data_IF_033284460134
#
_entry.id   IF_033284460134
#
_cell.length_a   1.000
_cell.length_b   1.000
_cell.length_c   1.000
_cell.angle_alpha   90.00
_cell.angle_beta   90.00
_cell.angle_gamma   90.00
#
_symmetry.space_group_name_H-M   'P 1'
#
loop_
_entity.id
_entity.type
_entity.pdbx_description
1 polymer ?
#
# COMPACT_ATOMS: atom_id res chain seq x y z
N UNK A 1 7.87 117.92 30.64
CA UNK A 1 8.12 118.54 29.13
C UNK A 1 8.80 117.06 28.42
N UNK A 2 7.50 116.60 27.52
CA UNK A 2 7.57 115.97 26.15
C UNK A 2 8.04 114.32 26.80
N UNK A 3 7.31 112.87 26.19
CA UNK A 3 6.78 112.61 25.42
C UNK A 3 7.89 111.82 24.35
N UNK A 4 7.76 110.72 24.98
CA UNK A 4 8.79 109.76 23.80
C UNK A 4 8.11 108.55 23.64
N UNK A 5 7.67 108.26 22.33
CA UNK A 5 6.56 107.07 22.16
C UNK A 5 7.28 105.87 21.68
N UNK A 6 6.52 104.23 22.44
CA UNK A 6 7.10 103.37 22.49
C UNK A 6 6.69 101.97 21.54
N UNK A 7 6.85 101.72 20.32
CA UNK A 7 6.39 101.39 19.48
C UNK A 7 6.73 99.74 20.14
N UNK A 8 5.39 99.08 20.58
CA UNK A 8 5.48 97.36 20.71
C UNK A 8 6.01 96.80 19.40
N UNK A 9 6.77 96.11 19.15
CA UNK A 9 6.67 95.05 18.49
C UNK A 9 5.93 93.57 18.61
N UNK A 10 5.06 93.25 17.84
CA UNK A 10 4.65 91.76 17.90
C UNK A 10 5.70 90.94 17.75
N UNK A 11 5.41 89.23 18.31
CA UNK A 11 6.46 88.02 18.18
C UNK A 11 5.56 88.12 17.11
N UNK A 12 6.27 87.18 15.78
CA UNK A 12 6.46 86.35 14.57
C UNK A 12 5.40 84.83 14.75
N UNK A 13 4.63 84.76 14.67
CA UNK A 13 3.80 84.01 14.29
C UNK A 13 4.54 82.25 13.49
N UNK A 14 4.19 81.50 14.14
CA UNK A 14 4.52 80.07 14.47
C UNK A 14 3.92 79.37 13.09
N UNK A 15 5.04 79.11 12.08
CA UNK A 15 4.97 78.23 11.15
C UNK A 15 4.46 76.88 11.24
N UNK A 16 2.91 76.63 10.63
CA UNK A 16 2.61 75.73 10.21
C UNK A 16 2.65 74.24 11.05
N UNK A 17 2.03 73.44 11.72
CA UNK A 17 1.88 72.52 11.61
C UNK A 17 0.86 71.83 10.34
N UNK A 18 1.75 70.67 9.47
CA UNK A 18 0.98 70.36 8.23
C UNK A 18 0.44 69.22 9.02
N UNK A 19 -1.35 69.55 8.87
CA UNK A 19 -2.23 68.67 9.11
C UNK A 19 -2.63 67.88 8.05
N UNK A 20 -1.52 66.72 8.05
CA UNK A 20 -2.16 65.82 7.31
C UNK A 20 -3.64 64.90 7.18
N UNK A 21 -4.35 65.75 5.98
CA UNK A 21 -5.47 65.56 5.64
C UNK A 21 -6.11 63.87 6.31
N UNK A 22 -7.39 63.94 6.74
CA UNK A 22 -8.06 62.54 6.65
C UNK A 22 -7.92 61.64 6.03
N UNK A 23 -8.33 61.81 4.84
CA UNK A 23 -7.41 60.97 3.40
C UNK A 23 -6.18 60.32 3.58
N UNK A 24 -4.57 61.09 3.74
CA UNK A 24 -3.61 60.91 4.01
C UNK A 24 -3.38 59.39 5.13
N UNK A 25 -3.94 60.06 6.37
CA UNK A 25 -3.89 59.00 7.65
C UNK A 25 -4.44 57.71 6.95
N UNK A 26 -5.74 57.69 6.40
CA UNK A 26 -6.64 56.76 6.13
C UNK A 26 -5.38 55.86 5.02
N UNK A 27 -5.04 56.24 3.79
CA UNK A 27 -4.06 55.59 3.08
C UNK A 27 -2.94 55.21 4.14
N UNK A 28 -2.01 55.88 4.62
CA UNK A 28 -1.28 55.00 5.14
C UNK A 28 -1.32 53.67 6.38
N UNK A 29 -2.68 54.01 6.99
CA UNK A 29 -3.40 52.85 8.01
C UNK A 29 -3.50 51.82 7.00
N UNK A 30 -3.86 52.20 6.01
CA UNK A 30 -4.26 50.70 4.87
C UNK A 30 -2.74 50.28 4.38
N UNK A 31 -1.91 50.81 3.89
CA UNK A 31 -0.68 50.71 3.81
C UNK A 31 0.35 49.99 4.49
N UNK A 32 0.02 50.46 6.12
CA UNK A 32 0.65 49.80 7.37
C UNK A 32 -0.12 48.42 7.41
N UNK A 33 -0.93 48.07 7.33
CA UNK A 33 -2.25 47.22 7.13
C UNK A 33 -1.46 46.36 5.97
N UNK A 34 -1.41 46.52 4.67
CA UNK A 34 -1.31 46.15 3.82
C UNK A 34 0.42 44.97 4.01
N UNK A 35 1.58 45.97 4.28
CA UNK A 35 2.79 45.70 4.40
C UNK A 35 2.97 44.28 6.31
N UNK A 36 1.93 44.86 7.03
CA UNK A 36 1.58 44.03 8.14
C UNK A 36 1.45 42.62 7.51
N UNK A 37 0.16 42.37 6.75
CA UNK A 37 -0.07 41.49 6.31
C UNK A 37 0.89 40.51 5.43
N UNK A 38 1.35 41.24 4.41
CA UNK A 38 2.83 41.14 3.30
C UNK A 38 3.45 39.80 4.71
N UNK A 39 3.56 40.36 5.61
CA UNK A 39 5.41 40.19 6.59
C UNK A 39 4.59 38.98 7.64
N UNK A 40 3.49 39.02 7.89
CA UNK A 40 2.67 37.65 9.08
C UNK A 40 2.74 36.96 7.58
N UNK A 41 2.66 37.04 6.08
CA UNK A 41 2.26 35.76 5.31
C UNK A 41 3.82 35.75 5.17
N UNK A 42 4.76 36.31 4.57
CA UNK A 42 6.17 35.65 4.66
C UNK A 42 6.71 35.26 5.43
N UNK A 43 6.19 35.04 6.97
CA UNK A 43 6.67 34.64 8.47
C UNK A 43 6.01 33.02 8.64
N UNK A 44 4.96 33.35 8.19
CA UNK A 44 3.86 31.77 8.17
C UNK A 44 4.26 30.55 7.56
N UNK A 45 4.25 31.17 6.05
CA UNK A 45 4.64 29.81 4.57
C UNK A 45 6.11 29.59 5.35
N UNK A 46 7.45 29.76 5.77
CA UNK A 46 8.43 29.09 6.40
C UNK A 46 7.75 28.02 7.40
N UNK A 47 6.80 28.18 8.29
CA UNK A 47 6.35 27.57 9.29
C UNK A 47 5.93 26.88 9.29
N UNK A 48 4.50 26.83 8.26
CA UNK A 48 4.21 25.49 7.77
C UNK A 48 4.58 24.65 6.42
N UNK A 49 5.89 25.10 5.88
CA UNK A 49 6.56 24.50 5.04
C UNK A 49 7.18 23.20 5.76
N UNK A 50 7.95 24.15 7.29
CA UNK A 50 8.67 23.18 8.15
C UNK A 50 7.99 22.17 9.02
N UNK A 51 6.49 22.56 9.37
CA UNK A 51 5.64 21.26 9.75
C UNK A 51 5.36 20.31 9.48
N UNK A 52 5.07 20.59 7.43
CA UNK A 52 4.48 19.54 7.16
C UNK A 52 5.78 18.59 6.70
N UNK A 53 6.83 18.86 6.11
CA UNK A 53 8.20 18.44 6.04
C UNK A 53 8.58 17.67 7.50
N UNK A 54 8.04 18.19 8.58
CA UNK A 54 8.27 17.00 10.02
C UNK A 54 7.21 16.53 10.21
N UNK A 55 6.01 16.51 9.88
CA UNK A 55 5.14 15.47 9.96
C UNK A 55 5.13 14.17 8.89
N UNK A 56 5.81 14.41 7.44
CA UNK A 56 6.05 13.56 6.78
C UNK A 56 7.62 12.88 7.30
N UNK A 57 8.59 13.37 7.64
CA UNK A 57 9.82 12.70 7.98
C UNK A 57 9.15 11.77 8.88
N UNK A 58 8.60 12.16 10.52
CA UNK A 58 8.11 11.88 11.79
C UNK A 58 7.24 10.68 10.72
N UNK A 59 5.83 10.74 10.65
CA UNK A 59 4.95 9.84 9.83
C UNK A 59 5.94 8.31 9.27
N UNK A 60 6.93 8.42 8.47
CA UNK A 60 7.92 7.55 7.64
C UNK A 60 8.52 6.96 8.90
N UNK A 61 8.75 7.93 9.75
CA UNK A 61 9.73 7.00 10.86
C UNK A 61 8.92 6.13 11.84
N UNK A 62 8.34 6.84 12.46
CA UNK A 62 7.02 6.26 12.91
C UNK A 62 7.08 4.71 12.24
N UNK A 63 6.38 4.35 10.83
CA UNK A 63 6.57 3.67 10.15
C UNK A 63 7.46 2.61 10.10
N UNK A 64 8.89 3.41 10.03
CA UNK A 64 9.95 2.54 9.96
C UNK A 64 9.76 1.70 11.17
N UNK A 65 9.56 2.46 12.23
CA UNK A 65 10.31 1.97 13.59
C UNK A 65 9.11 0.52 13.73
N UNK A 66 8.28 1.07 13.78
CA UNK A 66 6.89 -0.21 13.86
C UNK A 66 7.16 -1.36 13.02
N UNK A 67 7.75 -1.19 11.36
CA UNK A 67 8.38 -2.03 10.89
C UNK A 67 9.50 -3.22 11.17
N UNK A 68 10.29 -2.21 11.47
CA UNK A 68 11.46 -2.97 12.34
C UNK A 68 10.94 -3.57 13.62
N UNK A 69 10.41 -3.45 14.76
CA UNK A 69 10.22 -3.48 15.72
C UNK A 69 9.12 -5.13 15.28
N UNK A 70 8.15 -5.15 14.18
CA UNK A 70 7.46 -6.25 13.61
C UNK A 70 8.64 -7.47 13.35
N UNK A 71 9.41 -6.98 12.49
CA UNK A 71 10.75 -7.85 11.48
C UNK A 71 11.63 -8.23 13.03
N UNK A 72 12.37 -7.19 13.82
CA UNK A 72 13.54 -7.93 14.03
C UNK A 72 12.71 -8.63 15.94
N UNK A 73 11.86 -8.05 16.51
CA UNK A 73 11.66 -8.71 17.49
C UNK A 73 9.87 -9.49 17.40
N UNK A 74 9.30 -9.64 16.39
CA UNK A 74 7.57 -10.15 16.81
C UNK A 74 8.02 -11.23 15.84
N UNK A 75 8.57 -11.14 14.62
CA UNK A 75 9.17 -12.27 13.48
C UNK A 75 10.30 -13.08 14.03
N UNK A 76 10.80 -12.67 14.63
CA UNK A 76 12.44 -13.53 15.10
C UNK A 76 11.85 -14.64 15.38
N UNK A 77 12.75 -15.96 15.04
CA UNK A 77 13.14 -16.67 15.35
C UNK A 77 11.72 -17.69 14.66
N UNK A 78 10.70 -16.94 13.90
CA UNK A 78 9.44 -17.56 13.27
C UNK A 78 9.72 -18.49 12.02
N UNK A 79 9.59 -19.72 12.23
CA UNK A 79 9.61 -20.71 11.24
C UNK A 79 8.12 -21.17 11.03
N UNK A 80 8.61 -21.84 9.71
CA UNK A 80 7.68 -22.15 8.63
C UNK A 80 6.56 -23.23 9.20
N UNK A 81 5.73 -23.31 9.06
CA UNK A 81 4.76 -24.73 9.63
C UNK A 81 5.55 -25.91 8.30
N UNK A 82 5.44 -26.85 9.58
CA UNK A 82 5.46 -28.31 8.13
C UNK A 82 3.94 -27.98 7.53
N UNK A 83 3.65 -28.77 6.83
CA UNK A 83 2.15 -29.25 6.22
C UNK A 83 1.51 -30.63 7.30
N UNK A 84 0.86 -30.43 7.40
CA UNK A 84 -0.18 -31.23 8.33
C UNK A 84 -1.72 -31.89 7.47
N UNK A 85 -2.27 -31.10 6.77
CA UNK A 85 -2.94 -32.03 5.68
C UNK A 85 -2.72 -32.25 3.88
N UNK A 86 -2.61 -33.37 3.37
CA UNK A 86 -2.39 -33.67 2.35
C UNK A 86 -2.88 -32.22 1.16
N UNK A 87 -2.51 -32.82 0.05
CA UNK A 87 -3.34 -31.77 -0.88
C UNK A 87 -4.51 -32.49 -1.52
N UNK A 88 -4.68 -33.56 -1.34
CA UNK A 88 -5.78 -34.31 -1.58
C UNK A 88 -7.09 -33.90 -0.47
N UNK A 89 -7.09 -32.86 0.29
CA UNK A 89 -7.73 -32.40 1.12
C UNK A 89 -8.00 -30.59 0.81
N UNK A 90 -7.51 -30.61 -0.30
CA UNK A 90 -7.63 -29.27 -1.09
C UNK A 90 -8.54 -29.26 -2.02
N UNK A 91 -9.32 -28.36 -1.59
CA UNK A 91 -10.33 -28.16 -3.06
C UNK A 91 -9.82 -26.51 -3.80
N UNK A 92 -9.31 -26.28 -4.98
CA UNK A 92 -8.82 -25.02 -5.55
C UNK A 92 -9.82 -24.36 -6.27
N UNK A 93 -9.58 -22.77 -5.77
CA UNK A 93 -10.65 -22.19 -6.78
C UNK A 93 -9.72 -20.47 -7.39
N UNK A 94 -10.04 -20.82 -8.74
CA UNK A 94 -9.42 -19.68 -9.75
C UNK A 94 -10.41 -18.61 -9.95
N UNK A 95 -9.93 -17.64 -9.34
CA UNK A 95 -11.28 -16.43 -10.34
C UNK A 95 -10.21 -15.69 -11.69
N UNK A 96 -11.42 -15.53 -12.15
CA UNK A 96 -10.56 -14.91 -13.99
C UNK A 96 -12.37 -13.92 -14.24
N UNK A 97 -11.75 -12.91 -15.30
CA UNK A 97 -12.87 -12.47 -15.80
C UNK A 97 -12.95 -12.76 -17.42
N UNK A 98 -11.56 -13.36 -17.97
CA UNK A 98 -11.93 -13.43 -19.60
C UNK A 98 -10.72 -13.81 -20.07
N UNK A 99 -9.42 -14.56 -19.06
CA UNK A 99 -7.65 -14.72 -18.95
C UNK A 99 -7.39 -15.85 -18.91
N UNK A 100 -8.51 -16.83 -20.90
CA UNK A 100 -8.62 -18.57 -20.48
C UNK A 100 -7.15 -18.96 -20.63
N UNK A 101 -5.89 -18.16 -21.52
CA UNK A 101 -4.56 -18.97 -21.59
C UNK A 101 -3.81 -18.35 -20.63
N UNK A 102 -4.16 -17.76 -19.85
CA UNK A 102 -3.21 -17.40 -18.58
C UNK A 102 -3.91 -18.39 -17.41
N UNK A 103 -5.14 -18.57 -17.16
CA UNK A 103 -6.02 -19.13 -16.18
C UNK A 103 -5.34 -20.70 -16.29
N UNK A 104 -5.27 -21.60 -17.83
CA UNK A 104 -4.66 -22.58 -17.96
C UNK A 104 -3.42 -22.76 -17.63
N UNK A 105 -2.71 -21.91 -18.14
CA UNK A 105 -1.01 -21.95 -17.38
C UNK A 105 -0.95 -22.21 -15.93
N UNK A 106 -1.78 -21.14 -15.00
CA UNK A 106 -2.00 -21.46 -13.23
C UNK A 106 -2.60 -22.63 -13.20
N UNK A 107 -3.74 -23.59 -14.04
CA UNK A 107 -4.11 -24.87 -13.83
C UNK A 107 -2.98 -25.91 -14.23
N UNK A 108 -2.16 -25.30 -15.13
CA UNK A 108 -1.38 -26.92 -15.54
C UNK A 108 -0.22 -26.53 -14.49
N UNK A 109 0.00 -25.35 -14.03
CA UNK A 109 1.07 -25.48 -12.44
C UNK A 109 0.79 -26.11 -11.32
N UNK A 110 -0.43 -26.78 -10.84
CA UNK A 110 -0.87 -27.24 -10.07
C UNK A 110 -0.56 -28.57 -10.04
N UNK A 111 -0.56 -28.91 -8.61
CA UNK A 111 0.49 -30.12 -8.11
C UNK A 111 -0.91 -31.28 -8.62
N UNK A 112 -0.32 -32.58 -8.93
CA UNK A 112 -1.44 -33.34 -9.38
C UNK A 112 -2.42 -34.11 -8.68
N UNK A 113 -1.95 -34.22 -7.36
CA UNK A 113 -2.05 -34.43 -5.85
C UNK A 113 -4.03 -33.81 -5.92
N UNK A 114 -3.87 -32.07 -6.60
CA UNK A 114 -5.21 -31.87 -5.79
C UNK A 114 -6.12 -32.00 -7.48
N UNK A 115 -7.22 -32.52 -7.17
CA UNK A 115 -7.94 -33.09 -8.00
C UNK A 115 -9.01 -32.60 -8.16
N UNK A 116 -10.10 -31.41 -7.26
CA UNK A 116 -10.47 -30.59 -7.17
C UNK A 116 -10.49 -29.50 -7.34
N UNK A 117 -10.48 -29.29 -8.54
CA UNK A 117 -10.40 -27.71 -9.36
C UNK A 117 -10.77 -26.86 -10.09
N UNK A 118 -11.20 -25.88 -9.83
CA UNK A 118 -13.02 -24.82 -10.17
C UNK A 118 -12.13 -24.11 -10.42
N UNK A 119 -12.47 -23.41 -11.50
CA UNK A 119 -12.49 -21.90 -11.95
C UNK A 119 -13.62 -21.16 -12.23
N UNK A 120 -14.00 -19.75 -11.77
CA UNK A 120 -15.31 -19.29 -11.16
C UNK A 120 -14.72 -17.95 -12.17
N UNK A 121 -15.53 -17.94 -13.59
CA UNK A 121 -15.65 -17.11 -14.37
C UNK A 121 -16.62 -15.68 -14.44
N UNK A 122 -16.28 -14.74 -14.92
CA UNK A 122 -16.89 -14.10 -15.41
C UNK A 122 -17.95 -14.18 -16.72
N UNK A 123 -17.23 -14.86 -17.76
CA UNK A 123 -17.52 -14.94 -19.62
C UNK A 123 -17.01 -16.47 -19.45
N UNK A 124 -17.42 -16.99 -20.56
CA UNK A 124 -17.61 -18.52 -21.17
C UNK A 124 -16.03 -18.59 -21.12
N UNK A 125 -15.55 -20.20 -20.92
CA UNK A 125 -14.43 -20.22 -21.19
C UNK A 125 -14.26 -21.48 -21.11
N UNK A 126 -13.09 -22.63 -21.59
CA UNK A 126 -12.72 -23.30 -21.99
C UNK A 126 -11.39 -23.90 -21.68
N UNK A 127 -11.42 -24.63 -20.02
CA UNK A 127 -10.25 -25.01 -19.26
C UNK A 127 -9.59 -26.28 -19.27
N UNK A 128 -8.88 -26.89 -19.74
CA UNK A 128 -8.39 -28.61 -19.47
C UNK A 128 -7.81 -28.73 -17.80
N UNK A 129 -8.74 -29.62 -17.70
CA UNK A 129 -8.00 -29.90 -16.17
C UNK A 129 -8.58 -29.44 -14.50
N UNK A 130 -9.65 -28.37 -15.41
CA UNK A 130 -10.59 -27.80 -14.05
C UNK A 130 -12.04 -28.07 -14.43
N UNK A 131 -12.75 -27.57 -13.72
CA UNK A 131 -14.16 -27.43 -14.01
C UNK A 131 -14.64 -26.22 -13.88
N UNK A 132 -15.07 -25.35 -14.95
CA UNK A 132 -15.28 -24.10 -15.31
C UNK A 132 -16.84 -23.57 -14.85
N UNK A 133 -17.21 -22.85 -14.33
CA UNK A 133 -18.47 -22.15 -13.74
C UNK A 133 -18.44 -20.59 -14.07
N UNK A 134 -19.41 -20.21 -14.79
CA UNK A 134 -20.26 -19.42 -15.05
C UNK A 134 -21.03 -18.66 -14.53
N UNK A 135 -20.29 -17.03 -13.61
CA UNK A 135 -21.17 -16.48 -12.68
C UNK A 135 -22.52 -16.12 -13.36
N UNK A 136 -23.32 -15.93 -13.15
CA UNK A 136 -24.67 -15.71 -13.76
C UNK A 136 -24.97 -13.87 -13.58
N UNK A 137 -25.19 -13.43 -14.58
CA UNK A 137 -25.75 -12.04 -14.57
C UNK A 137 -26.44 -11.89 -13.54
N UNK A 138 -27.54 -11.89 -13.33
CA UNK A 138 -28.52 -12.23 -12.72
C UNK A 138 -28.21 -12.69 -11.66
N UNK A 139 -27.07 -13.19 -10.54
CA UNK A 139 -26.56 -13.30 -9.49
C UNK A 139 -26.89 -12.15 -8.43
N UNK A 140 -27.10 -11.40 -7.70
CA UNK A 140 -27.12 -10.38 -6.82
C UNK A 140 -26.41 -10.76 -5.42
N UNK A 141 -25.74 -9.94 -5.08
CA UNK A 141 -24.94 -10.00 -3.88
C UNK A 141 -24.25 -8.30 -3.32
N UNK A 142 -23.94 -8.05 -2.31
CA UNK A 142 -23.66 -6.96 -2.24
C UNK A 142 -22.02 -6.56 -2.28
N UNK A 143 -21.39 -7.66 -2.74
CA UNK A 143 -19.92 -7.81 -3.06
C UNK A 143 -19.92 -7.36 -4.21
N UNK A 144 -18.60 -7.02 -4.56
CA UNK A 144 -18.24 -6.46 -6.31
C UNK A 144 -16.86 -7.42 -6.84
N UNK A 145 -17.21 -7.71 -8.03
CA UNK A 145 -16.18 -7.89 -8.45
C UNK A 145 -15.87 -9.76 -8.27
N UNK A 146 -14.52 -9.90 -8.18
CA UNK A 146 -14.09 -10.97 -7.50
C UNK A 146 -14.93 -11.43 -6.31
N UNK A 147 -14.94 -10.65 -5.15
CA UNK A 147 -15.82 -10.99 -4.53
C UNK A 147 -17.24 -10.95 -4.61
N UNK A 148 -17.85 -10.67 -5.86
CA UNK A 148 -18.98 -11.30 -6.10
C UNK A 148 -18.87 -13.06 -7.00
N UNK A 149 -17.95 -12.90 -7.15
CA UNK A 149 -17.95 -14.27 -7.86
C UNK A 149 -17.24 -15.47 -6.48
N UNK A 150 -16.25 -14.67 -5.31
CA UNK A 150 -16.39 -15.99 -4.84
C UNK A 150 -17.41 -16.03 -3.65
N UNK A 151 -18.90 -15.15 -3.50
CA UNK A 151 -19.71 -15.24 -3.12
C UNK A 151 -20.70 -15.81 -3.70
N UNK A 152 -20.41 -15.90 -4.90
CA UNK A 152 -21.66 -17.14 -5.67
C UNK A 152 -20.61 -18.66 -5.75
N UNK A 153 -19.67 -18.49 -5.91
CA UNK A 153 -19.11 -20.20 -5.69
C UNK A 153 -19.27 -20.79 -4.12
N UNK A 154 -19.36 -19.98 -3.20
CA UNK A 154 -19.12 -20.09 -2.21
C UNK A 154 -20.82 -20.84 -1.77
N UNK A 155 -21.94 -19.85 -2.11
CA UNK A 155 -22.88 -20.08 -2.07
C UNK A 155 -23.79 -21.47 -2.76
N UNK A 156 -22.76 -21.86 -4.53
CA UNK A 156 -23.52 -22.80 -5.17
C UNK A 156 -22.08 -24.24 -5.45
N UNK A 157 -21.31 -24.10 -5.05
CA UNK A 157 -20.45 -24.81 -5.30
C UNK A 157 -20.14 -25.66 -3.87
N UNK A 158 -20.02 -27.39 -3.88
CA UNK A 158 -20.08 -28.15 -2.82
C UNK A 158 -18.34 -27.79 -2.19
N UNK A 159 -17.76 -28.24 -0.94
CA UNK A 159 -16.95 -28.48 -1.08
C UNK A 159 -16.76 -29.56 0.50
N UNK A 160 -15.89 -30.60 -0.21
CA UNK A 160 -16.32 -31.67 0.78
C UNK A 160 -14.42 -31.92 1.34
N UNK A 161 -13.70 -30.91 0.81
CA UNK A 161 -12.56 -30.86 1.50
C UNK A 161 -12.10 -29.92 2.41
N UNK A 162 -11.08 -29.81 2.91
CA UNK A 162 -10.77 -29.27 4.48
C UNK A 162 -10.66 -27.88 4.24
N UNK A 163 -9.89 -27.48 3.30
CA UNK A 163 -9.29 -26.30 2.97
C UNK A 163 -9.57 -25.99 1.14
N UNK A 164 -10.02 -24.47 1.21
CA UNK A 164 -10.50 -23.94 -0.09
C UNK A 164 -8.90 -22.85 -0.21
N UNK A 165 -8.72 -23.33 -1.30
CA UNK A 165 -6.96 -22.51 -1.73
C UNK A 165 -7.74 -21.41 -3.08
N UNK A 166 -7.72 -20.75 -2.78
CA UNK A 166 -8.00 -19.00 -3.68
C UNK A 166 -6.76 -18.65 -4.01
N UNK A 167 -7.11 -18.58 -5.67
CA UNK A 167 -5.86 -18.26 -6.54
C UNK A 167 -6.13 -17.10 -7.72
N UNK A 168 -5.64 -16.37 -7.94
CA UNK A 168 -5.63 -15.36 -8.82
C UNK A 168 -5.28 -16.27 -10.40
N UNK A 169 -5.92 -15.30 -11.12
CA UNK A 169 -5.68 -15.95 -12.81
C UNK A 169 -4.27 -16.12 -13.04
N UNK A 170 -3.23 -15.67 -12.30
CA UNK A 170 -1.89 -15.41 -13.08
C UNK A 170 -0.69 -15.77 -12.12
N UNK A 171 -1.63 -17.13 -10.87
CA UNK A 171 -1.26 -17.58 -9.71
C UNK A 171 -0.37 -18.86 -10.43
N UNK A 172 0.66 -19.03 -10.51
CA UNK A 172 1.88 -20.21 -10.63
C UNK A 172 1.99 -20.85 -9.15
N UNK A 173 1.83 -22.03 -8.71
CA UNK A 173 2.20 -22.44 -8.31
C UNK A 173 3.42 -23.09 -7.69
N UNK A 174 4.38 -23.20 -7.34
CA UNK A 174 5.57 -23.73 -7.51
C UNK A 174 6.37 -24.78 -6.72
N UNK A 175 5.95 -24.93 -5.28
CA UNK A 175 6.53 -25.64 -4.22
C UNK A 175 5.60 -26.13 -3.38
N UNK A 176 4.31 -26.48 -4.00
CA UNK A 176 3.18 -26.81 -2.48
C UNK A 176 3.20 -28.13 -2.15
N UNK A 177 3.34 -28.47 -1.01
CA UNK A 177 3.35 -29.66 -1.07
C UNK A 177 2.79 -30.26 0.30
N UNK A 178 1.83 -29.55 0.65
CA UNK A 178 0.67 -29.72 1.65
C UNK A 178 -0.13 -28.12 2.04
N UNK A 179 -0.97 -28.48 3.30
CA UNK A 179 -1.38 -27.13 4.05
C UNK A 179 -1.02 -27.70 5.18
N UNK A 180 -0.18 -26.32 5.77
CA UNK A 180 -0.48 -26.41 7.84
C UNK A 180 -1.54 -26.17 8.20
N UNK A 181 -2.00 -26.99 9.45
CA UNK A 181 -3.05 -26.58 10.25
C UNK A 181 -3.06 -25.51 11.02
N UNK A 182 -4.00 -24.37 10.61
CA UNK A 182 -4.76 -23.49 10.78
C UNK A 182 -6.22 -22.91 10.32
N UNK A 183 -6.48 -21.87 10.78
CA UNK A 183 -7.93 -21.07 9.94
C UNK A 183 -7.76 -20.32 8.60
N UNK A 184 -6.23 -20.01 8.44
CA UNK A 184 -5.73 -19.04 7.15
C UNK A 184 -4.56 -19.40 7.20
N UNK A 185 -3.94 -19.76 5.81
CA UNK A 185 -3.07 -19.63 5.56
C UNK A 185 -2.04 -19.78 4.39
N UNK A 186 -1.12 -17.88 4.37
CA UNK A 186 -0.94 -17.19 3.20
C UNK A 186 0.29 -18.03 3.05
N UNK A 187 0.32 -17.81 1.55
CA UNK A 187 1.01 -18.18 0.63
C UNK A 187 2.31 -17.20 0.76
N UNK A 188 3.80 -17.47 0.24
CA UNK A 188 4.24 -16.36 -0.14
C UNK A 188 4.34 -16.22 -1.92
N UNK A 189 4.20 -14.79 -2.43
CA UNK A 189 4.14 -13.86 -3.56
C UNK A 189 5.49 -13.74 -3.58
N UNK A 190 5.58 -14.38 -5.09
CA UNK A 190 7.09 -14.21 -5.88
C UNK A 190 6.61 -13.55 -7.15
N UNK A 191 7.04 -11.97 -7.74
CA UNK A 191 6.50 -11.41 -8.98
C UNK A 191 7.22 -12.13 -10.22
N UNK A 192 6.48 -12.03 -11.17
CA UNK A 192 7.35 -12.97 -12.32
C UNK A 192 7.40 -11.48 -13.49
N UNK A 193 8.31 -10.94 -13.99
CA UNK A 193 8.76 -9.71 -14.56
C UNK A 193 7.55 -9.88 -16.35
N UNK A 194 6.59 -9.29 -16.46
CA UNK A 194 5.63 -8.86 -17.49
C UNK A 194 6.63 -7.79 -18.62
N UNK A 195 5.38 -7.16 -19.18
CA UNK A 195 6.41 -6.42 -20.12
C UNK A 195 7.09 -5.29 -19.55
N UNK A 196 6.81 -4.40 -18.46
CA UNK A 196 7.78 -3.39 -17.88
C UNK A 196 8.51 -3.74 -16.77
N UNK A 197 9.81 -3.17 -16.91
CA UNK A 197 10.95 -3.39 -16.21
C UNK A 197 10.49 -2.38 -14.88
N UNK A 198 10.13 -1.76 -15.09
CA UNK A 198 10.44 -0.48 -14.00
C UNK A 198 9.36 -1.12 -12.91
N UNK A 199 7.84 -1.59 -13.24
CA UNK A 199 6.97 -2.20 -12.16
C UNK A 199 7.35 -3.63 -11.91
N UNK A 200 8.19 -3.99 -12.21
CA UNK A 200 8.70 -4.94 -11.71
C UNK A 200 9.77 -5.11 -10.85
N UNK A 201 10.91 -4.46 -11.10
CA UNK A 201 11.61 -3.82 -10.12
C UNK A 201 10.68 -2.67 -8.83
N UNK A 202 9.74 -2.41 -9.00
CA UNK A 202 8.52 -1.84 -7.81
C UNK A 202 7.97 -3.00 -7.03
N UNK A 203 7.73 -4.12 -7.74
CA UNK A 203 7.19 -5.02 -7.53
C UNK A 203 8.20 -5.82 -6.14
N UNK A 204 9.60 -5.98 -6.42
CA UNK A 204 10.90 -6.41 -5.52
C UNK A 204 10.72 -5.48 -4.51
N UNK A 205 11.05 -4.27 -4.94
CA UNK A 205 10.86 -3.35 -3.37
C UNK A 205 9.75 -3.65 -2.59
N UNK A 206 8.34 -3.85 -3.01
CA UNK A 206 7.68 -3.76 -1.75
C UNK A 206 7.80 -5.32 -1.51
N UNK A 207 8.12 -6.30 -2.19
CA UNK A 207 8.04 -7.55 -1.37
C UNK A 207 9.35 -7.61 -0.20
N UNK A 208 10.39 -6.73 -0.45
CA UNK A 208 11.07 -6.44 1.08
C UNK A 208 10.59 -5.56 1.89
N UNK A 209 9.57 -4.85 2.14
CA UNK A 209 8.81 -4.39 3.05
C UNK A 209 7.32 -5.78 3.70
N UNK A 210 7.18 -6.56 2.41
CA UNK A 210 6.32 -7.84 3.13
C UNK A 210 6.79 -8.89 4.01
N UNK A 211 8.26 -8.50 4.34
CA UNK A 211 8.95 -9.33 5.07
C UNK A 211 8.22 -9.83 6.42
N UNK A 212 7.69 -8.64 7.04
CA UNK A 212 7.15 -8.35 8.14
C UNK A 212 6.24 -9.88 8.06
N UNK A 213 5.39 -9.85 6.87
CA UNK A 213 4.39 -11.27 6.97
C UNK A 213 4.99 -12.03 7.67
N UNK A 214 5.80 -12.41 8.57
CA UNK A 214 6.32 -13.53 8.84
C UNK A 214 6.03 -12.93 10.62
N UNK A 215 5.65 -11.62 11.31
CA UNK A 215 5.23 -11.53 12.09
C UNK A 215 3.55 -11.66 12.09
N UNK A 216 2.76 -11.70 11.46
CA UNK A 216 1.42 -11.80 11.28
C UNK A 216 0.88 -12.81 12.38
N UNK A 217 0.85 -13.97 12.34
CA UNK A 217 1.12 -15.21 12.68
C UNK A 217 0.68 -14.72 14.60
N UNK A 218 1.61 -13.98 14.91
CA UNK A 218 1.66 -13.41 16.40
C UNK A 218 1.42 -12.38 16.69
N UNK A 219 -0.06 -11.94 15.48
CA UNK A 219 -0.54 -10.44 15.86
C UNK A 219 -1.82 -10.90 16.03
N UNK A 220 -3.20 -10.08 16.54
CA UNK A 220 -4.25 -10.76 16.93
C UNK A 220 -5.06 -10.18 15.75
N UNK A 221 -4.43 -9.57 14.70
CA UNK A 221 -5.18 -9.51 13.31
C UNK A 221 -4.24 -8.94 12.49
N UNK A 222 -4.29 -10.12 10.90
CA UNK A 222 -2.88 -9.62 10.34
C UNK A 222 -2.93 -8.30 9.19
N UNK A 223 -2.33 -7.56 9.23
CA UNK A 223 -2.63 -6.45 8.43
C UNK A 223 -2.93 -6.49 7.32
N UNK A 224 -2.86 -7.01 6.64
CA UNK A 224 -3.16 -6.96 5.39
C UNK A 224 -2.88 -8.86 4.75
N UNK A 225 -4.03 -8.88 3.49
CA UNK A 225 -3.81 -10.09 3.24
C UNK A 225 -4.00 -10.39 1.61
N UNK A 226 -3.20 -11.19 1.14
CA UNK A 226 -2.80 -11.39 -0.39
C UNK A 226 -3.65 -12.54 -1.03
N UNK A 227 -5.04 -12.42 -1.99
CA UNK A 227 -5.76 -12.94 -2.92
C UNK A 227 -5.16 -14.12 -3.50
N UNK A 228 -3.88 -13.80 -4.22
CA UNK A 228 -3.04 -15.01 -5.51
C UNK A 228 -2.89 -15.75 -4.70
N UNK A 229 -3.00 -16.27 -3.62
CA UNK A 229 -2.55 -17.54 -2.89
C UNK A 229 -2.99 -17.48 -1.03
N UNK A 230 -4.10 -18.08 -0.85
CA UNK A 230 -4.60 -18.02 0.43
C UNK A 230 -5.16 -19.05 0.73
N UNK A 231 -5.26 -20.16 1.63
CA UNK A 231 -6.26 -20.93 1.86
C UNK A 231 -7.13 -20.80 3.29
N UNK A 232 -7.96 -21.13 2.96
CA UNK A 232 -8.75 -20.61 4.15
C UNK A 232 -10.14 -22.46 4.50
N UNK A 233 -9.82 -22.41 5.64
CA UNK A 233 -10.72 -23.25 6.09
C UNK A 233 -12.28 -23.36 5.43
N UNK A 234 -12.63 -24.98 5.00
CA UNK A 234 -14.40 -24.37 4.53
C UNK A 234 -14.97 -23.75 5.18
N UNK A 235 -15.39 -24.35 6.28
CA UNK A 235 -16.50 -23.97 7.81
C UNK A 235 -15.95 -22.89 7.93
N UNK A 236 -14.75 -22.00 7.78
CA UNK A 236 -14.47 -20.85 7.77
C UNK A 236 -15.38 -20.11 6.86
N UNK A 237 -14.94 -20.27 5.88
CA UNK A 237 -15.38 -19.75 4.64
C UNK A 237 -17.08 -19.31 4.46
N UNK A 238 -17.63 -20.44 5.36
CA UNK A 238 -18.92 -20.90 5.01
C UNK A 238 -19.60 -19.92 6.31
N UNK A 239 -18.91 -19.74 7.36
CA UNK A 239 -19.05 -18.87 8.26
C UNK A 239 -19.48 -17.48 8.38
N UNK A 240 -18.18 -16.79 7.46
CA UNK A 240 -17.86 -15.58 7.51
C UNK A 240 -18.46 -15.20 5.94
N UNK A 241 -18.35 -15.77 5.05
CA UNK A 241 -18.52 -15.20 3.45
C UNK A 241 -17.93 -13.92 2.85
N UNK A 242 -18.21 -14.15 1.74
CA UNK A 242 -18.13 -12.68 0.79
C UNK A 242 -18.72 -11.45 0.76
N UNK A 243 -20.13 -11.68 1.29
CA UNK A 243 -21.03 -10.84 1.02
C UNK A 243 -20.74 -9.42 1.59
N UNK A 244 -19.75 -8.23 0.88
CA UNK A 244 -19.25 -7.25 1.75
C UNK A 244 -18.74 -6.55 0.14
N UNK A 245 -19.41 -5.47 0.39
CA UNK A 245 -18.65 -4.00 -1.21
C UNK A 245 -17.91 -3.81 -0.14
N UNK A 246 -16.54 -4.52 -1.36
CA UNK A 246 -15.03 -4.39 -0.66
C UNK A 246 -13.99 -4.26 -2.12
N UNK A 247 -13.07 -3.40 -2.02
CA UNK A 247 -12.13 -3.90 -3.06
C UNK A 247 -10.50 -4.56 -2.72
N UNK A 248 -10.85 -5.22 -1.35
CA UNK A 248 -9.84 -6.20 -0.68
C UNK A 248 -10.47 -6.91 -0.14
N UNK A 249 -11.20 -7.83 -0.75
CA UNK A 249 -11.77 -9.02 -0.15
C UNK A 249 -11.05 -9.98 0.55
N UNK A 250 -9.36 -10.40 0.16
CA UNK A 250 -8.62 -10.85 0.76
C UNK A 250 -8.50 -10.36 2.31
N UNK A 251 -8.31 -9.19 2.27
CA UNK A 251 -7.96 -8.74 3.59
C UNK A 251 -8.95 -8.31 4.34
N UNK A 252 -9.91 -7.98 3.60
CA UNK A 252 -11.84 -7.50 4.21
C UNK A 252 -12.06 -9.08 4.75
N UNK A 253 -12.25 -10.33 4.42
CA UNK A 253 -12.18 -11.58 5.10
C UNK A 253 -11.75 -11.66 5.99
N UNK A 254 -10.12 -11.70 6.07
CA UNK A 254 -8.82 -11.91 7.42
C UNK A 254 -9.62 -11.02 8.35
N UNK A 255 -9.81 -9.67 8.23
CA UNK A 255 -10.32 -8.82 9.13
C UNK A 255 -12.05 -9.01 9.92
N UNK A 256 -12.23 -9.42 9.37
CA UNK A 256 -14.01 -10.18 9.49
C UNK A 256 -14.23 -11.02 10.33
N UNK A 257 -12.88 -11.95 10.21
CA UNK A 257 -12.65 -13.41 10.68
C UNK A 257 -12.21 -12.83 12.07
N UNK A 258 -11.60 -11.99 12.70
CA UNK A 258 -10.35 -11.10 13.34
C UNK A 258 -11.86 -10.45 14.40
N UNK A 259 -12.54 -9.73 13.27
CA UNK A 259 -13.93 -9.02 14.12
C UNK A 259 -14.96 -10.02 14.65
N UNK A 260 -14.47 -11.10 14.53
CA UNK A 260 -15.87 -12.63 14.69
C UNK A 260 -15.47 -12.28 16.51
N UNK A 261 -16.75 -12.68 17.10
CA UNK A 261 -16.06 -12.66 18.68
C UNK A 261 -16.16 -14.13 18.88
N UNK A 262 -16.60 -14.70 17.85
CA UNK A 262 -16.14 -16.56 18.21
C UNK A 262 -15.82 -16.83 17.62
N UNK A 263 -14.35 -16.19 16.57
CA UNK A 263 -13.50 -16.96 16.50
C UNK A 263 -11.78 -16.57 16.80
N UNK A 264 -11.55 -17.46 17.33
CA UNK A 264 -10.06 -16.77 17.78
C UNK A 264 -9.14 -17.37 16.23
N UNK A 265 -8.79 -16.51 15.46
CA UNK A 265 -8.41 -16.23 14.47
C UNK A 265 -6.71 -16.72 14.26
N UNK A 266 -6.80 -18.26 14.20
CA UNK A 266 -5.25 -19.33 13.47
C UNK A 266 -4.94 -18.90 12.32
N UNK A 267 -3.92 -17.56 12.16
CA UNK A 267 -3.07 -17.10 10.85
C UNK A 267 -1.67 -17.51 10.88
N UNK A 268 -1.23 -18.34 9.48
CA UNK A 268 -0.06 -18.29 9.14
C UNK A 268 0.61 -18.24 7.91
N UNK A 269 1.40 -18.37 7.77
CA UNK A 269 2.59 -17.76 6.83
C UNK A 269 3.56 -19.13 6.78
N UNK A 270 2.50 -19.97 5.26
CA UNK A 270 3.61 -21.29 4.85
C UNK A 270 4.88 -20.54 4.23
N UNK A 271 5.54 -21.94 3.67
CA UNK A 271 6.89 -21.74 2.51
C UNK A 271 6.89 -21.41 1.41
N UNK A 272 5.33 -22.12 0.99
CA UNK A 272 5.62 -22.07 -0.27
C UNK A 272 5.39 -21.04 -1.33
N UNK A 273 5.80 -20.82 -2.14
CA UNK A 273 5.87 -19.52 -2.91
C UNK A 273 5.36 -19.75 -4.56
N UNK A 274 4.03 -18.70 -4.37
CA UNK A 274 3.15 -18.40 -5.74
C UNK A 274 3.97 -17.40 -6.52
N UNK A 275 4.26 -17.60 -8.13
CA UNK A 275 4.57 -16.90 -8.83
C UNK A 275 3.37 -16.11 -8.97
N UNK A 276 3.41 -14.49 -9.49
CA UNK A 276 2.33 -13.84 -10.11
C UNK A 276 2.77 -12.75 -11.33
N UNK A 277 2.12 -12.38 -11.96
CA UNK A 277 2.47 -11.70 -12.87
C UNK A 277 2.60 -10.13 -12.53
N UNK A 278 4.23 -9.25 -12.39
CA UNK A 278 4.10 -7.71 -12.37
C UNK A 278 2.88 -7.32 -13.04
N UNK A 279 2.50 -6.40 -12.55
CA UNK A 279 1.88 -4.87 -13.40
C UNK A 279 2.37 -4.66 -14.72
N UNK A 280 1.50 -4.78 -15.77
CA UNK A 280 2.22 -5.09 -16.70
C UNK A 280 3.09 -3.13 -17.46
N UNK A 281 2.48 -2.00 -16.78
CA UNK A 281 2.22 -0.83 -17.27
C UNK A 281 2.35 0.04 -15.71
N UNK A 282 3.20 1.19 -15.77
CA UNK A 282 2.92 1.96 -14.81
C UNK A 282 1.54 2.45 -13.93
N UNK A 283 0.51 2.59 -14.90
CA UNK A 283 -0.82 2.78 -15.17
C UNK A 283 -1.29 1.90 -14.07
N UNK A 284 -1.32 0.64 -14.57
CA UNK A 284 -1.89 -0.89 -14.18
C UNK A 284 -1.81 -0.52 -12.69
N UNK A 285 -0.34 -0.79 -12.16
CA UNK A 285 0.24 -0.16 -11.26
C UNK A 285 -0.32 0.68 -9.94
N UNK A 286 -0.38 1.92 -10.55
CA UNK A 286 -0.99 3.09 -9.93
C UNK A 286 -2.54 2.55 -9.50
N UNK A 287 -2.70 2.45 -10.30
CA UNK A 287 -4.31 2.03 -10.06
C UNK A 287 -4.65 0.85 -8.81
N UNK A 288 -3.75 -0.15 -9.09
CA UNK A 288 -3.42 -1.08 -8.12
C UNK A 288 -3.53 -0.95 -6.88
N UNK A 289 -2.16 -0.17 -6.45
CA UNK A 289 -1.89 0.40 -5.08
C UNK A 289 -3.25 1.81 -4.77
N UNK A 290 -3.08 2.36 -6.01
CA UNK A 290 -5.04 3.03 -5.46
C UNK A 290 -6.19 2.14 -4.89
N UNK A 291 -6.43 1.54 -5.51
CA UNK A 291 -7.49 0.35 -4.63
C UNK A 291 -7.22 0.10 -3.40
N UNK A 292 -5.58 -0.75 -3.20
CA UNK A 292 -5.28 -1.36 -1.76
C UNK A 292 -5.62 -0.04 -1.04
N UNK A 293 -4.90 1.05 -1.07
CA UNK A 293 -4.96 2.11 -0.19
C UNK A 293 -6.53 2.38 0.79
N UNK A 294 -7.26 3.17 -0.78
CA UNK A 294 -8.98 3.24 -0.65
C UNK A 294 -9.70 1.95 -0.02
N UNK A 295 -9.47 0.86 -0.19
CA UNK A 295 -10.17 -0.17 0.45
C UNK A 295 -9.54 -0.43 1.81
N UNK A 296 -8.20 -0.51 1.85
CA UNK A 296 -7.88 -0.50 3.42
C UNK A 296 -8.56 0.61 4.48
N UNK A 297 -9.01 2.06 3.29
CA UNK A 297 -8.91 2.97 4.62
C UNK A 297 -10.73 2.87 4.71
N UNK A 298 -11.49 2.30 3.37
CA UNK A 298 -13.16 2.26 3.48
C UNK A 298 -13.16 1.23 4.65
N UNK A 299 -12.36 -0.34 4.74
CA UNK A 299 -12.83 -1.15 5.78
C UNK A 299 -11.83 -1.77 7.26
N UNK A 300 -11.23 -0.30 7.25
CA UNK A 300 -10.69 -0.23 8.95
C UNK A 300 -11.31 0.15 9.79
N UNK A 301 -13.08 -0.04 9.67
CA UNK A 301 -14.07 -0.11 10.29
C UNK A 301 -14.15 -1.03 11.17
N UNK A 302 -13.44 -2.22 10.73
CA UNK A 302 -13.78 -3.99 11.38
C UNK A 302 -12.49 -4.10 12.16
N UNK A 303 -11.45 -2.92 12.27
CA UNK A 303 -10.24 -2.87 13.07
C UNK A 303 -10.97 -2.65 14.69
N UNK A 304 -9.78 -3.03 15.74
CA UNK A 304 -9.77 -1.97 16.83
C UNK A 304 -9.12 -1.11 16.89
N UNK A 305 -9.28 -0.15 17.83
CA UNK A 305 -9.14 1.21 17.91
C UNK A 305 -7.32 1.08 17.83
N UNK A 306 -6.85 0.48 18.06
CA UNK A 306 -5.36 0.18 17.96
C UNK A 306 -4.62 -0.31 16.22
N UNK A 307 -5.28 -0.93 16.05
CA UNK A 307 -4.98 -1.53 14.85
C UNK A 307 -5.34 -0.49 13.54
N UNK A 308 -6.67 0.11 13.77
CA UNK A 308 -7.24 1.16 12.80
C UNK A 308 -6.30 2.58 12.90
N UNK A 309 -5.80 2.96 14.33
CA UNK A 309 -4.79 4.11 13.61
C UNK A 309 -3.42 3.63 13.64
N UNK A 310 -2.42 2.02 13.54
CA UNK A 310 -1.76 1.64 13.31
C UNK A 310 -2.03 1.41 11.49
N UNK A 311 -3.12 1.07 11.18
CA UNK A 311 -2.86 1.01 9.67
C UNK A 311 -3.20 2.22 9.06
N UNK A 312 -4.07 3.26 9.32
CA UNK A 312 -3.90 4.71 9.42
C UNK A 312 -2.66 5.42 8.89
N UNK A 313 -1.63 5.07 10.39
CA UNK A 313 -0.27 5.81 10.00
C UNK A 313 0.14 4.91 9.11
N UNK A 314 0.39 3.22 8.92
CA UNK A 314 0.95 2.93 7.75
C UNK A 314 0.51 3.67 5.96
N UNK A 315 -0.27 3.11 6.42
CA UNK A 315 -1.35 4.40 5.14
C UNK A 315 -0.86 5.34 4.47
N UNK A 316 -0.93 6.10 5.95
CA UNK A 316 -0.23 7.88 5.26
C UNK A 316 1.14 7.85 5.33
N UNK A 317 1.79 7.04 5.38
CA UNK A 317 3.66 6.95 5.69
C UNK A 317 3.62 6.41 4.08
N UNK A 318 3.03 5.07 3.67
CA UNK A 318 2.93 4.83 2.54
C UNK A 318 3.05 5.99 1.19
N UNK A 319 1.58 6.78 1.48
CA UNK A 319 1.33 7.65 0.69
C UNK A 319 2.09 8.81 0.52
N UNK A 320 2.18 9.21 1.57
CA UNK A 320 3.60 10.13 1.50
C UNK A 320 5.07 10.24 1.44
N UNK A 321 5.28 8.43 1.33
CA UNK A 321 6.49 8.17 1.03
C UNK A 321 7.60 8.58 0.01
N UNK A 322 6.25 8.97 -1.26
CA UNK A 322 7.13 9.48 -2.39
C UNK A 322 8.17 11.00 -2.20
N UNK A 323 7.82 11.84 -0.91
CA UNK A 323 9.05 12.51 -0.42
C UNK A 323 10.15 12.56 0.02
N UNK A 324 10.11 11.10 0.49
CA UNK A 324 11.06 10.85 1.17
C UNK A 324 12.89 11.19 0.01
N UNK A 325 12.47 10.58 -0.58
CA UNK A 325 13.90 11.45 -1.20
C UNK A 325 14.42 12.85 -1.86
N UNK A 326 13.11 13.42 -1.94
CA UNK A 326 13.04 14.87 -1.72
C UNK A 326 13.23 15.35 -0.75
N UNK A 327 12.73 14.84 0.50
CA UNK A 327 13.73 15.53 1.76
C UNK A 327 14.45 15.40 1.87
N UNK A 328 15.63 14.37 1.82
CA UNK A 328 16.80 15.26 1.98
C UNK A 328 17.26 15.83 1.41
N UNK A 329 16.85 16.35 0.22
CA UNK A 329 17.37 17.54 -0.59
C UNK A 329 16.56 18.75 -0.11
N UNK A 330 15.92 18.82 0.23
CA UNK A 330 15.21 20.44 0.95
C UNK A 330 15.63 21.12 1.37
N UNK A 331 16.41 20.89 2.23
CA UNK A 331 17.32 21.55 3.10
C UNK A 331 18.78 22.89 2.40
N UNK A 332 18.62 21.94 1.59
CA UNK A 332 19.74 22.79 -0.51
C UNK A 332 18.96 23.74 -0.16
N UNK A 333 18.03 23.75 -0.64
CA UNK A 333 17.06 24.50 -1.56
C UNK A 333 16.35 25.74 -0.38
N UNK A 334 16.44 25.59 0.90
CA UNK A 334 15.77 26.46 1.64
C UNK A 334 16.28 26.49 2.87
N UNK A 335 17.57 26.72 2.68
CA UNK A 335 18.58 26.78 4.23
C UNK A 335 17.59 27.71 5.02
N UNK A 336 17.79 27.73 6.91
CA UNK A 336 16.94 28.36 7.75
C UNK A 336 15.52 28.04 7.41
N UNK A 337 15.07 28.02 6.36
CA UNK A 337 13.78 27.36 6.80
C UNK A 337 13.08 26.52 7.85
N UNK A 338 13.51 25.43 7.87
CA UNK A 338 13.50 24.60 8.41
C UNK A 338 13.68 24.24 9.92
N UNK A 339 12.75 24.14 10.94
CA UNK A 339 13.05 24.15 12.21
C UNK A 339 14.05 22.92 12.29
N UNK A 340 14.98 23.05 13.88
CA UNK A 340 15.70 22.27 13.97
C UNK A 340 16.33 21.49 12.34
N UNK A 341 16.78 22.07 11.74
CA UNK A 341 17.69 21.97 9.99
C UNK A 341 18.26 20.30 10.21
N UNK A 342 19.01 20.48 11.05
CA UNK A 342 20.43 19.32 11.32
C UNK A 342 19.79 18.22 11.52
N UNK A 343 18.47 18.06 12.87
CA UNK A 343 17.84 16.98 13.00
C UNK A 343 16.88 16.78 11.89
N UNK A 344 16.54 17.42 11.39
CA UNK A 344 15.58 17.11 10.30
C UNK A 344 16.44 16.39 9.12
N UNK A 345 17.86 16.89 8.82
CA UNK A 345 18.56 16.41 7.52
C UNK A 345 18.73 14.76 7.80
N UNK A 346 19.81 15.08 9.18
CA UNK A 346 19.80 13.64 9.55
C UNK A 346 19.07 12.43 9.38
N UNK A 347 17.65 12.83 10.00
CA UNK A 347 16.49 11.78 10.18
C UNK A 347 16.05 11.46 8.78
N UNK A 348 15.79 12.77 8.01
CA UNK A 348 15.92 12.25 6.47
C UNK A 348 16.83 11.48 5.69
N UNK A 349 17.48 11.40 5.82
CA UNK A 349 19.05 10.57 5.00
C UNK A 349 18.36 9.27 5.82
N UNK A 350 18.11 9.19 6.72
CA UNK A 350 18.31 7.41 7.16
C UNK A 350 16.94 7.10 7.25
N UNK A 351 15.80 7.45 6.91
CA UNK A 351 14.40 7.37 6.67
C UNK A 351 14.62 6.96 4.93
N UNK A 352 15.35 7.37 4.60
CA UNK A 352 15.66 6.67 2.99
C UNK A 352 16.60 6.14 2.87
N UNK A 353 17.97 5.82 4.01
CA UNK A 353 18.75 4.70 3.39
C UNK A 353 17.74 3.73 3.81
N UNK A 354 17.05 3.23 4.71
CA UNK A 354 16.28 2.62 5.21
C UNK A 354 15.06 1.92 4.25
N UNK A 355 14.96 2.56 3.71
CA UNK A 355 14.13 2.72 2.03
C UNK A 355 15.18 1.48 1.04
N UNK A 356 16.16 1.87 1.14
CA UNK A 356 17.68 1.34 0.81
C UNK A 356 17.36 -0.23 1.06
N UNK A 357 17.61 -0.57 2.04
CA UNK A 357 17.28 -1.65 3.08
C UNK A 357 16.49 -2.36 2.58
N UNK A 358 14.61 -2.32 2.53
CA UNK A 358 13.84 -2.85 1.87
C UNK A 358 14.22 -3.37 0.25
N UNK A 359 14.79 -2.77 -0.19
CA UNK A 359 15.23 -3.17 -1.53
C UNK A 359 16.31 -4.25 -1.73
N UNK A 360 17.53 -4.26 -1.14
CA UNK A 360 18.32 -5.31 -0.51
C UNK A 360 18.04 -6.59 0.33
N UNK A 361 16.55 -6.16 1.05
CA UNK A 361 15.67 -7.19 1.76
C UNK A 361 15.00 -7.98 0.62
N UNK A 362 14.22 -7.69 -0.24
CA UNK A 362 13.45 -7.89 -1.71
C UNK A 362 13.88 -8.52 -2.30
N UNK A 363 15.26 -8.30 -2.35
CA UNK A 363 16.12 -9.16 -3.60
C UNK A 363 16.67 -10.02 -2.94
N UNK A 364 17.28 -10.17 -1.31
CA UNK A 364 17.91 -11.11 -0.74
C UNK A 364 16.90 -12.29 -0.64
N UNK A 365 15.37 -11.78 -0.08
CA UNK A 365 14.57 -12.71 0.45
C UNK A 365 13.72 -13.52 -0.63
N UNK A 366 13.81 -13.23 -1.26
CA UNK A 366 12.83 -13.76 -2.72
C UNK A 366 14.25 -14.43 -3.98
N UNK A 367 15.53 -14.30 -3.28
CA UNK A 367 16.85 -14.99 -4.63
C UNK A 367 16.75 -14.11 -5.32
N UNK A 368 16.81 -12.53 -5.89
CA UNK A 368 16.64 -12.14 -6.71
C UNK A 368 18.61 -12.09 -7.15
N UNK A 369 18.65 -12.28 -8.95
CA UNK A 369 19.73 -11.80 -9.07
C UNK A 369 20.70 -10.55 -8.61
N UNK A 370 22.05 -10.74 -8.68
CA UNK A 370 22.80 -9.40 -8.43
C UNK A 370 22.68 -8.42 -9.28
N UNK A 371 22.29 -8.68 -10.29
CA UNK A 371 21.61 -7.61 -11.45
C UNK A 371 20.37 -6.79 -11.40
N UNK A 372 19.45 -7.14 -11.19
CA UNK A 372 18.31 -6.86 -10.53
C UNK A 372 18.74 -6.25 -9.27
N UNK A 373 19.09 -6.44 -8.16
CA UNK A 373 19.71 -6.08 -6.74
C UNK A 373 20.57 -4.87 -7.11
N UNK A 374 21.41 -4.70 -8.00
CA UNK A 374 22.52 -3.05 -8.47
C UNK A 374 20.59 -2.38 -8.74
N UNK A 375 20.36 -2.59 -10.33
CA UNK A 375 19.47 -2.12 -10.41
C UNK A 375 18.63 -1.15 -9.60
N UNK A 376 18.09 -1.97 -8.84
CA UNK A 376 16.94 -1.43 -7.74
C UNK A 376 17.48 -0.90 -6.83
N UNK A 377 18.86 -1.53 -6.42
CA UNK A 377 19.26 0.16 -5.43
C UNK A 377 19.81 1.19 -5.70
N UNK A 378 20.32 1.48 -7.22
CA UNK A 378 20.36 2.31 -8.29
C UNK A 378 19.00 3.41 -8.11
N UNK A 379 17.95 2.59 -8.81
CA UNK A 379 16.60 3.10 -8.81
C UNK A 379 15.65 3.12 -7.67
N UNK A 380 16.00 2.79 -6.57
CA UNK A 380 15.52 2.87 -5.77
C UNK A 380 14.58 4.36 -5.52
N UNK A 381 14.76 5.50 -5.80
CA UNK A 381 14.19 6.80 -6.04
C UNK A 381 13.35 6.92 -6.67
N UNK A 382 13.35 6.01 -7.88
CA UNK A 382 12.38 6.14 -8.88
C UNK A 382 11.35 5.14 -8.76
N UNK A 383 11.65 3.87 -8.06
CA UNK A 383 10.59 2.74 -7.92
C UNK A 383 9.81 3.09 -6.88
N UNK A 384 10.56 3.60 -5.38
CA UNK A 384 9.97 4.08 -4.21
C UNK A 384 9.31 4.88 -4.93
N UNK A 385 9.03 6.07 -5.43
CA UNK A 385 8.61 6.99 -5.85
C UNK A 385 6.94 6.44 -6.69
N UNK A 386 7.51 6.25 -7.71
CA UNK A 386 6.15 4.77 -8.58
C UNK A 386 5.11 4.19 -7.71
N UNK A 387 6.22 3.41 -6.99
CA UNK A 387 5.33 2.52 -5.85
C UNK A 387 4.11 3.54 -5.04
N UNK A 388 4.70 3.82 -4.77
CA UNK A 388 3.88 5.49 -3.71
C UNK A 388 2.77 6.46 -4.32
N UNK A 389 3.27 6.66 -5.52
CA UNK A 389 2.35 7.85 -6.47
C UNK A 389 0.83 6.83 -6.42
N UNK A 390 0.29 5.31 -6.90
CA UNK A 390 -0.66 4.96 -6.14
C UNK A 390 -1.53 5.29 -5.27
N UNK A 391 -0.57 4.30 -4.25
CA UNK A 391 -1.10 5.06 -2.64
C UNK A 391 -1.80 6.55 -2.68
N UNK A 392 -0.74 7.37 -2.48
CA UNK A 392 -1.07 8.48 -2.53
C UNK A 392 -2.26 8.89 -3.85
N UNK A 393 -2.02 8.77 -4.97
CA UNK A 393 -3.88 9.02 -5.80
C UNK A 393 -4.71 7.89 -4.84
N UNK A 394 -4.67 7.14 -4.43
CA UNK A 394 -6.15 6.27 -3.76
C UNK A 394 -6.51 7.12 -2.40
N UNK A 395 -5.20 7.73 -2.03
CA UNK A 395 -5.94 8.78 -0.49
C UNK A 395 -6.51 9.77 -0.86
N UNK A 396 -6.33 10.65 -1.85
CA UNK A 396 -6.81 11.65 -2.15
C UNK A 396 -7.79 11.72 -3.05
N UNK A 397 -7.74 10.42 -4.24
CA UNK A 397 -8.84 10.66 -4.97
C UNK A 397 -9.49 9.27 -4.88
N UNK A 398 -10.11 8.70 -4.20
CA UNK A 398 -10.47 6.90 -3.95
C UNK A 398 -11.11 6.33 -5.06
N UNK A 399 -11.07 5.46 -6.02
CA UNK A 399 -11.18 5.27 -6.90
C UNK A 399 -12.92 4.82 -6.99
N UNK A 400 -13.94 4.93 -7.04
CA UNK A 400 -15.29 4.82 -7.18
C UNK A 400 -15.51 3.36 -8.21
N UNK A 401 -14.84 3.48 -9.12
CA UNK A 401 -15.14 2.09 -9.81
C UNK A 401 -13.66 1.56 -10.25
N UNK A 402 -13.21 0.34 -10.45
CA UNK A 402 -12.12 0.03 -10.86
C UNK A 402 -12.32 -1.16 -12.10
N UNK A 403 -11.05 -0.68 -12.45
CA UNK A 403 -10.91 -1.80 -13.68
C UNK A 403 -10.07 -2.53 -13.22
N UNK A 404 -10.09 -4.17 -13.57
CA UNK A 404 -9.26 -5.21 -13.31
C UNK A 404 -7.87 -4.95 -13.51
N UNK A 405 -6.96 -5.07 -13.26
CA UNK A 405 -5.55 -5.46 -13.68
C UNK A 405 -5.38 -6.36 -15.14
N UNK A 406 -5.44 -6.03 -16.05
CA UNK A 406 -5.20 -7.30 -17.44
C UNK A 406 -3.99 -7.50 -17.23
N UNK A 407 -3.64 -8.69 -17.19
CA UNK A 407 -2.51 -9.85 -17.07
C UNK A 407 -2.12 -9.85 -18.88
N UNK A 408 -1.02 -9.91 -18.73
CA UNK A 408 -0.51 -10.13 -20.39
C UNK A 408 -0.08 -12.03 -20.94
N UNK A 409 -0.47 -12.58 -21.87
CA UNK A 409 -0.11 -13.69 -22.59
C UNK A 409 1.03 -14.48 -21.47
N UNK A 410 1.00 -15.60 -21.28
CA UNK A 410 1.80 -16.35 -20.94
C UNK A 410 3.11 -16.46 -21.60
N UNK A 411 3.49 -16.15 -22.80
CA UNK A 411 4.65 -15.89 -24.09
C UNK A 411 5.33 -14.73 -23.40
N UNK A 412 4.66 -14.12 -23.11
CA UNK A 412 5.24 -12.24 -22.64
C UNK A 412 5.41 -12.45 -21.38
N UNK A 413 5.64 -13.43 -20.78
CA UNK A 413 6.22 -13.49 -18.94
C UNK A 413 7.46 -14.13 -19.17
N UNK A 414 8.23 -13.44 -18.61
CA UNK A 414 9.87 -14.07 -18.73
C UNK A 414 9.29 -15.03 -17.75
N UNK A 415 9.81 -16.44 -18.30
CA UNK A 415 10.02 -17.64 -17.59
C UNK A 415 11.33 -17.35 -16.74
N UNK A 416 11.43 -17.28 -15.33
CA UNK A 416 12.43 -16.92 -14.41
C UNK A 416 12.96 -18.94 -14.80
N UNK A 417 14.02 -18.75 -15.90
CA UNK A 417 15.23 -19.97 -15.78
C UNK A 417 15.86 -20.09 -14.29
N UNK A 418 15.51 -20.05 -13.30
CA UNK A 418 16.36 -20.25 -11.86
C UNK A 418 16.92 -21.87 -12.40
N UNK A 419 17.78 -22.46 -12.84
CA UNK A 419 19.24 -23.14 -12.31
C UNK A 419 18.81 -23.42 -10.87
N UNK A 420 18.14 -24.20 -10.33
CA UNK A 420 18.15 -24.48 -8.57
C UNK A 420 19.70 -24.87 -8.75
N UNK A 421 20.77 -24.07 -8.21
CA UNK A 421 21.81 -24.54 -7.77
C UNK A 421 21.54 -25.16 -6.20
N UNK A 422 21.40 -26.76 -6.20
CA UNK A 422 21.36 -27.48 -5.44
C UNK A 422 22.91 -27.43 -4.63
N UNK A 423 22.67 -26.81 -3.59
CA UNK A 423 23.35 -27.04 -2.51
C UNK A 423 22.83 -26.70 -0.69
#
# INVERSE_FOLDING_TARGET
>A
MTTGDGKRREPAESLGRSSTGPSQQHLMSRLASVLTMEGQVLATVPAILSMTLWTIVLLSACSIAYWTYLVAFVARGYEYPEPEHDLADVQVRFLTVEAEHIVQESVNALPEAITDRHVIAEQPMEIGGATVHVVPEAFECAAIRKGRALEWARQNLTCEQEYLLFLDEDSIVTDLDGIPDADVVQFRERPRRSRSWLTYLAEVFRLGFQVEQRAFPSLTVPLYAWGGGIAIRAELEDRIGWDRKTMIEDTTFVWSVAADEGVDLDFTLARATFDTQAPPTIRAMIGQRGRWIAGSQAERGLLSRLYRTLTTVRNLAWAFSPAVPVLTVVPLFVPGTIAFELAFQVLSVAVFAFVIVWSVLGVRYYGESLSVGVALVVLTPIVSLLHSLGAFAGLVAPPTDFAVTRKVEPELVETADREVDGD
#
